data_IF_406065876621
#
_entry.id   IF_406065876621
#
_cell.length_a   1.000
_cell.length_b   1.000
_cell.length_c   1.000
_cell.angle_alpha   90.00
_cell.angle_beta   90.00
_cell.angle_gamma   90.00
#
_symmetry.space_group_name_H-M   'P 1'
#
loop_
_entity.id
_entity.type
_entity.pdbx_description
1 polymer ?
#
# COMPACT_ATOMS: atom_id res chain seq x y z
N UNK A 1 -15.59 0.61 -15.18
CA UNK A 1 -14.71 -0.87 -14.88
C UNK A 1 -13.34 -0.40 -14.13
N UNK A 2 -12.81 0.43 -13.85
CA UNK A 2 -12.55 0.83 -12.72
C UNK A 2 -12.74 0.31 -10.73
N UNK A 3 -13.93 0.68 -10.87
CA UNK A 3 -14.45 0.39 -9.56
C UNK A 3 -14.54 -0.99 -9.26
N UNK A 4 -15.18 -2.33 -10.09
CA UNK A 4 -14.86 -3.47 -10.34
C UNK A 4 -13.45 -4.36 -9.92
N UNK A 5 -12.40 -3.47 -10.75
CA UNK A 5 -11.05 -3.33 -10.44
C UNK A 5 -10.52 -3.31 -9.34
N UNK A 6 -11.18 -2.15 -8.45
CA UNK A 6 -10.64 -1.60 -7.32
C UNK A 6 -11.17 -2.68 -6.26
N UNK A 7 -12.96 -3.36 -6.51
CA UNK A 7 -12.84 -4.19 -5.69
C UNK A 7 -12.19 -4.83 -5.50
N UNK A 8 -12.01 -5.83 -6.60
CA UNK A 8 -11.19 -7.21 -6.17
C UNK A 8 -9.63 -6.73 -6.30
N UNK A 9 -8.80 -5.83 -6.25
CA UNK A 9 -7.91 -5.54 -5.66
C UNK A 9 -7.80 -5.11 -4.10
N UNK A 10 -8.92 -4.70 -3.74
CA UNK A 10 -9.10 -4.44 -2.29
C UNK A 10 -9.22 -5.95 -1.45
N UNK A 11 -10.51 -6.90 -2.10
CA UNK A 11 -10.31 -7.74 -1.60
C UNK A 11 -8.98 -9.02 -1.79
N UNK A 12 -8.57 -8.84 -2.78
CA UNK A 12 -7.10 -9.48 -2.80
C UNK A 12 -5.92 -9.18 -2.19
N UNK A 13 -6.02 -7.67 -1.60
CA UNK A 13 -5.28 -7.25 -0.42
C UNK A 13 -5.83 -7.56 1.02
N UNK A 14 -7.03 -7.54 1.57
CA UNK A 14 -7.50 -7.71 2.38
C UNK A 14 -7.34 -9.42 2.54
N UNK A 15 -7.23 -10.24 1.88
CA UNK A 15 -7.11 -11.42 2.04
C UNK A 15 -5.51 -12.18 1.98
N UNK A 16 -4.38 -11.09 1.92
CA UNK A 16 -3.05 -11.57 1.79
C UNK A 16 -2.14 -11.65 0.30
N UNK A 17 -3.48 -11.82 -0.56
CA UNK A 17 -3.25 -12.25 -1.69
C UNK A 17 -2.31 -11.22 -3.09
N UNK A 18 -1.48 -11.05 -2.05
CA UNK A 18 -0.32 -9.56 -2.65
C UNK A 18 -0.13 -9.82 -4.11
N UNK A 19 -0.08 -11.07 -4.65
CA UNK A 19 0.32 -11.09 -5.86
C UNK A 19 -1.10 -10.41 -7.29
N UNK A 20 -2.08 -10.94 -6.74
CA UNK A 20 -3.31 -10.71 -7.04
C UNK A 20 -3.78 -9.60 -6.95
N UNK A 21 -3.68 -8.78 -5.84
CA UNK A 21 -3.51 -7.58 -5.32
C UNK A 21 -2.78 -6.36 -6.25
N UNK A 22 -1.56 -6.92 -6.33
CA UNK A 22 -0.61 -6.42 -7.19
C UNK A 22 -1.06 -6.41 -8.80
N UNK A 23 -1.26 -6.97 -9.09
CA UNK A 23 -1.79 -7.25 -11.06
C UNK A 23 -3.24 -6.52 -10.83
N UNK A 24 -3.94 -6.43 -10.10
CA UNK A 24 -5.44 -5.67 -10.34
C UNK A 24 -5.61 -4.23 -9.87
N UNK A 25 -4.13 -3.68 -8.77
CA UNK A 25 -4.05 -2.84 -8.87
C UNK A 25 -3.26 -1.76 -9.94
N UNK A 26 -1.99 -2.95 -10.48
CA UNK A 26 -1.71 -2.00 -11.69
C UNK A 26 -2.59 -2.25 -12.81
N UNK A 27 -3.85 -2.94 -13.25
CA UNK A 27 -4.75 -2.41 -13.77
C UNK A 27 -5.55 -1.26 -13.60
N UNK A 28 -5.87 -0.85 -12.29
CA UNK A 28 -6.19 0.14 -12.55
C UNK A 28 -5.53 1.60 -12.48
N UNK A 29 -4.13 1.12 -12.02
CA UNK A 29 -3.06 2.51 -12.67
C UNK A 29 -3.07 2.58 -14.03
N UNK A 30 -3.20 1.49 -14.80
CA UNK A 30 -2.81 1.68 -15.99
C UNK A 30 -4.34 2.19 -16.84
N UNK A 31 -5.38 1.83 -16.54
CA UNK A 31 -6.43 2.93 -16.55
C UNK A 31 -6.15 4.08 -16.63
N UNK A 32 -6.57 4.53 -15.46
CA UNK A 32 -6.02 6.18 -14.69
C UNK A 32 -4.74 6.85 -14.84
N UNK A 33 -4.11 6.30 -14.73
CA UNK A 33 -2.25 6.28 -14.64
C UNK A 33 -2.41 7.80 -13.51
N UNK A 34 -3.07 7.37 -12.29
CA UNK A 34 -3.05 8.38 -11.39
C UNK A 34 -1.37 7.56 -9.97
N UNK A 35 -0.70 8.61 -9.67
CA UNK A 35 -0.11 8.55 -8.90
C UNK A 35 -0.22 7.88 -7.38
N UNK A 36 -1.40 8.09 -6.84
CA UNK A 36 -1.75 7.49 -5.86
C UNK A 36 -2.55 5.68 -5.88
N UNK A 37 -2.93 5.46 -7.06
CA UNK A 37 -3.11 3.80 -7.33
C UNK A 37 -1.79 3.06 -7.31
N UNK A 38 -0.77 4.50 -8.10
CA UNK A 38 0.89 3.74 -8.23
C UNK A 38 1.36 3.82 -6.92
N UNK A 39 0.94 4.52 -5.85
CA UNK A 39 1.48 4.28 -4.56
C UNK A 39 0.92 2.91 -4.11
N UNK A 40 -0.77 2.79 -4.07
CA UNK A 40 -0.56 1.31 -3.87
C UNK A 40 -0.52 0.15 -5.05
N UNK A 41 0.22 -0.03 -5.64
CA UNK A 41 1.29 -0.97 -6.60
C UNK A 41 2.26 -1.07 -5.92
N UNK A 42 3.03 0.08 -5.19
CA UNK A 42 3.96 0.09 -4.82
C UNK A 42 4.18 -0.78 -3.31
N UNK A 43 3.36 -0.35 -2.82
CA UNK A 43 2.92 -1.33 -1.03
C UNK A 43 2.62 -2.26 -1.72
N UNK A 44 2.12 -3.20 -2.63
CA UNK A 44 1.41 -4.32 -2.80
C UNK A 44 2.66 -5.19 -3.13
N UNK A 45 4.04 -4.61 -3.93
CA UNK A 45 4.77 -5.34 -3.95
C UNK A 45 5.85 -4.98 -3.05
N UNK A 46 5.88 -4.04 -2.24
CA UNK A 46 6.48 -4.15 -1.30
C UNK A 46 6.01 -5.53 -0.05
N UNK A 47 5.14 -5.21 -0.07
CA UNK A 47 4.72 -6.74 0.86
C UNK A 47 4.96 -7.68 0.39
N UNK A 48 4.65 -8.10 -1.17
CA UNK A 48 5.01 -9.31 -1.89
C UNK A 48 6.47 -9.61 -1.79
N UNK A 49 7.76 -8.62 -1.59
CA UNK A 49 8.86 -8.68 -1.17
C UNK A 49 9.44 -9.22 -0.11
N UNK A 50 8.99 -8.22 1.01
CA UNK A 50 8.96 -8.88 2.53
C UNK A 50 8.23 -10.55 2.64
N UNK A 51 7.19 -10.72 2.11
CA UNK A 51 6.49 -12.22 2.73
C UNK A 51 7.76 -13.04 2.09
N UNK A 52 8.62 -12.40 1.20
CA UNK A 52 9.60 -13.98 0.36
C UNK A 52 11.13 -13.02 1.30
N UNK A 53 11.30 -13.01 1.75
CA UNK A 53 12.20 -12.37 3.30
C UNK A 53 12.89 -11.67 2.51
N UNK A 54 12.96 -10.51 1.55
CA UNK A 54 13.59 -9.64 1.23
C UNK A 54 13.59 -8.13 2.05
N UNK A 55 14.22 -7.70 2.01
CA UNK A 55 14.45 -6.08 2.89
C UNK A 55 14.81 -4.95 2.41
N UNK A 56 16.04 -4.85 1.49
CA UNK A 56 16.46 -3.51 0.51
C UNK A 56 15.83 -3.13 -0.38
N UNK A 57 14.95 -3.75 -1.22
CA UNK A 57 13.87 -3.21 -2.21
C UNK A 57 12.35 -2.95 -1.63
N UNK A 58 12.07 -3.93 -0.60
CA UNK A 58 10.78 -3.23 0.24
C UNK A 58 10.83 -2.00 0.87
N UNK A 59 12.14 -1.69 1.48
CA UNK A 59 11.78 -0.19 2.02
C UNK A 59 12.15 0.98 1.21
N UNK A 60 12.63 0.43 0.17
CA UNK A 60 13.09 1.26 -0.94
C UNK A 60 11.02 1.80 -1.55
N UNK A 61 10.42 0.59 -2.06
CA UNK A 61 8.80 0.84 -2.19
C UNK A 61 8.26 1.70 -1.64
N UNK A 62 8.17 1.12 -0.24
CA UNK A 62 7.47 1.76 0.69
C UNK A 62 7.74 3.31 1.17
N UNK A 63 9.23 3.37 0.98
CA UNK A 63 9.62 5.02 0.66
C UNK A 63 9.07 6.18 -0.09
N UNK A 64 8.84 5.68 -1.45
CA UNK A 64 8.57 5.68 -2.83
C UNK A 64 6.86 5.71 -2.76
N UNK A 65 6.37 4.47 -1.86
CA UNK A 65 4.77 5.02 -2.02
C UNK A 65 3.88 6.15 -0.85
N UNK A 66 5.36 5.99 -0.24
CA UNK A 66 5.12 6.85 1.25
C UNK A 66 4.95 8.61 0.69
N UNK A 67 5.99 8.82 -0.19
CA UNK A 67 6.05 10.27 -1.10
C UNK A 67 5.39 10.38 -2.48
N UNK A 68 4.71 9.33 -2.88
CA UNK A 68 3.50 9.57 -3.93
C UNK A 68 2.01 9.85 -2.71
N UNK A 69 1.92 9.21 -1.64
CA UNK A 69 0.88 9.57 -1.22
C UNK A 69 1.19 11.14 -0.27
N UNK A 70 1.59 11.15 -0.13
CA UNK A 70 2.56 13.08 0.29
C UNK A 70 1.93 13.63 -0.39
N UNK A 71 1.77 13.55 -1.86
CA UNK A 71 1.90 14.21 -2.96
C UNK A 71 0.71 14.04 -3.07
N UNK A 72 -0.07 13.24 -2.83
CA UNK A 72 -1.67 13.43 -3.62
C UNK A 72 -2.34 14.19 -2.62
N UNK A 73 -3.91 13.96 -3.15
CA UNK A 73 -5.30 14.63 -2.46
C UNK A 73 -5.29 13.79 -1.06
N UNK A 74 -6.21 14.15 -0.44
CA UNK A 74 -6.33 13.19 0.83
C UNK A 74 -7.00 12.09 0.75
N UNK A 75 -7.49 11.78 -0.34
CA UNK A 75 -7.83 10.60 -1.18
C UNK A 75 -7.53 9.92 -1.98
N UNK A 76 -7.21 9.12 -2.35
CA UNK A 76 -6.79 8.17 -3.02
C UNK A 76 -7.77 7.12 -3.50
N UNK A 77 -8.08 6.81 -4.43
CA UNK A 77 -9.29 5.33 -4.81
C UNK A 77 -10.16 5.20 -3.74
N UNK A 78 -10.97 6.36 -3.04
CA UNK A 78 -11.71 5.89 -1.71
C UNK A 78 -11.01 5.72 -0.32
N UNK A 79 -9.99 5.64 -0.83
CA UNK A 79 -9.00 5.71 0.48
C UNK A 79 -8.26 6.86 1.35
N UNK A 80 -8.31 6.73 2.25
CA UNK A 80 -7.88 7.64 3.45
C UNK A 80 -6.31 7.89 3.37
N UNK A 81 -5.99 8.89 3.10
CA UNK A 81 -4.42 8.86 2.49
C UNK A 81 -3.51 9.05 4.11
N UNK A 82 -3.82 9.37 5.29
CA UNK A 82 -3.01 9.80 6.55
C UNK A 82 -3.51 7.78 6.83
N UNK A 83 -4.31 7.20 6.70
CA UNK A 83 -4.53 6.07 7.25
C UNK A 83 -3.22 5.41 6.17
N UNK A 84 -3.49 5.15 5.19
CA UNK A 84 -2.54 4.58 4.03
C UNK A 84 -0.98 4.61 4.99
N UNK A 85 -0.61 6.23 4.79
CA UNK A 85 0.78 6.55 5.03
C UNK A 85 0.64 6.01 6.36
N UNK A 86 0.27 6.39 7.34
CA UNK A 86 0.20 5.42 9.34
C UNK A 86 0.39 3.86 8.83
N UNK A 87 -0.19 3.02 7.90
CA UNK A 87 -0.12 1.79 8.17
C UNK A 87 1.15 1.28 7.17
N UNK A 88 1.96 2.42 5.86
CA UNK A 88 3.10 2.35 5.45
C UNK A 88 4.41 2.69 6.56
N UNK A 89 4.06 3.61 7.13
CA UNK A 89 4.93 3.66 8.37
C UNK A 89 5.31 2.68 9.29
N UNK A 90 4.09 2.02 9.98
CA UNK A 90 4.52 1.05 10.47
C UNK A 90 4.63 -0.38 10.27
N UNK A 91 4.72 -0.90 8.73
CA UNK A 91 5.71 -1.34 8.22
C UNK A 91 6.73 -1.44 7.82
N UNK A 92 7.39 -0.02 7.42
CA UNK A 92 8.41 0.17 7.47
C UNK A 92 9.72 0.28 8.98
N UNK A 93 8.94 0.79 9.87
CA UNK A 93 9.49 0.54 11.48
C UNK A 93 9.39 -0.82 11.48
N UNK A 94 8.85 -1.69 10.67
CA UNK A 94 9.26 -3.12 11.13
C UNK A 94 10.40 -4.29 10.55
N UNK A 95 10.70 -3.28 9.34
CA UNK A 95 12.34 -3.69 9.01
C UNK A 95 13.52 -2.73 9.17
N UNK A 96 14.31 -3.97 10.34
CA UNK A 96 15.67 -3.76 10.52
C UNK A 96 16.28 -2.54 10.02
N UNK A 97 16.84 -1.03 10.50
CA UNK A 97 17.42 -0.27 10.04
C UNK A 97 18.72 -1.13 9.54
N UNK A 98 19.48 -1.63 10.51
CA UNK A 98 20.95 -2.82 9.85
C UNK A 98 20.86 -3.96 8.93
N UNK A 99 19.51 -4.26 8.22
CA UNK A 99 19.21 -5.06 7.41
C UNK A 99 19.84 -4.42 6.07
N UNK A 100 21.21 -4.48 6.01
CA UNK A 100 21.85 -4.00 4.65
C UNK A 100 21.73 -5.78 3.84
N UNK A 101 22.34 -5.64 2.51
CA UNK A 101 22.11 -6.58 1.53
C UNK A 101 22.74 -7.87 1.93
N UNK A 102 21.92 -8.93 1.54
CA UNK A 102 22.20 -10.47 1.72
C UNK A 102 22.91 -11.29 3.15
N UNK A 103 22.53 -10.08 4.50
CA UNK A 103 22.74 -10.74 5.54
C UNK A 103 21.66 -10.69 6.73
N UNK A 104 20.49 -10.36 6.05
CA UNK A 104 19.34 -10.95 6.72
C UNK A 104 17.94 -11.25 6.36
N UNK A 105 16.97 -11.55 6.66
CA UNK A 105 15.63 -11.71 6.49
C UNK A 105 15.00 -10.94 7.59
N UNK A 106 13.59 -10.27 6.50
CA UNK A 106 12.80 -10.00 7.67
C UNK A 106 12.14 -11.01 7.88
N UNK A 107 11.53 -10.96 9.46
CA UNK A 107 10.50 -12.18 10.10
C UNK A 107 9.36 -11.87 9.31
N UNK A 108 8.37 -12.70 8.96
CA UNK A 108 7.22 -11.92 7.81
C UNK A 108 6.28 -11.99 9.38
N UNK A 109 6.06 -12.84 10.01
CA UNK A 109 5.35 -12.46 11.25
C UNK A 109 5.39 -10.92 11.96
N UNK A 110 6.54 -10.50 11.92
CA UNK A 110 6.85 -9.38 12.71
C UNK A 110 6.53 -8.09 12.28
N UNK A 111 5.83 -8.28 10.64
CA UNK A 111 5.43 -6.86 9.05
C UNK A 111 3.93 -6.85 9.96
N UNK A 112 3.48 -5.68 10.17
CA UNK A 112 2.12 -5.50 10.87
C UNK A 112 0.89 -5.51 9.50
N UNK A 113 0.29 -6.40 9.67
CA UNK A 113 -0.89 -6.19 8.99
C UNK A 113 -2.14 -5.59 9.26
N UNK A 114 -2.73 -5.20 8.07
CA UNK A 114 -3.80 -4.13 7.91
C UNK A 114 -4.60 -5.00 6.68
N UNK A 115 -5.79 -4.28 6.63
CA UNK A 115 -6.98 -4.28 5.13
C UNK A 115 -6.47 -2.47 4.80
N UNK A 116 -7.30 -2.42 4.02
CA UNK A 116 -7.59 -1.18 2.87
C UNK A 116 -8.75 -1.00 3.83
N UNK A 117 -9.91 -2.12 3.63
CA UNK A 117 -11.25 -1.47 4.02
C UNK A 117 -10.94 -0.83 5.63
N UNK A 118 -10.05 -1.21 6.44
CA UNK A 118 -9.87 -0.05 7.75
C UNK A 118 -9.53 1.12 7.25
N UNK A 119 -8.91 1.23 6.11
CA UNK A 119 -8.14 2.85 4.98
C UNK A 119 -9.33 3.66 4.58
N UNK A 120 -10.40 2.63 4.68
CA UNK A 120 -11.48 3.37 3.71
C UNK A 120 -11.56 5.21 4.34
N UNK A 121 -12.28 6.03 3.68
CA UNK A 121 -12.66 7.47 4.39
C UNK A 121 -13.84 6.60 4.58
N UNK A 122 -14.51 7.51 5.53
CA UNK A 122 -15.78 7.35 6.42
C UNK A 122 -17.01 7.96 5.05
N UNK A 123 -17.81 7.07 4.70
CA UNK A 123 -18.68 8.18 3.71
C UNK A 123 -19.56 8.88 4.79
N UNK A 124 -19.43 10.50 3.54
CA UNK A 124 -20.03 11.63 4.58
C UNK A 124 -19.26 12.39 5.20
N UNK A 125 -17.66 12.51 4.88
CA UNK A 125 -16.85 13.41 5.28
C UNK A 125 -16.32 14.48 4.39
N UNK A 126 -17.66 14.84 3.56
CA UNK A 126 -17.69 16.26 2.73
C UNK A 126 -18.66 17.35 2.76
N UNK A 127 -18.49 17.32 4.55
CA UNK A 127 -19.63 18.75 4.63
C UNK A 127 -19.03 19.12 6.12
N UNK A 128 -18.08 20.14 5.34
CA UNK A 128 -17.53 21.23 6.45
C UNK A 128 -16.93 22.34 5.93
N UNK A 129 -17.13 22.56 4.69
CA UNK A 129 -16.58 24.05 4.57
C UNK A 129 -18.04 25.23 4.46
N UNK A 130 -17.95 25.91 5.90
CA UNK A 130 -18.50 26.99 5.65
C UNK A 130 -17.54 27.92 4.78
#
# INVERSE_FOLDING_TARGET
MSAELLRRAEAAFDAAAWRDALLAFEAVWHADRDEGTRALVLLCNALLQLERGMSTAPRRALQRADDLLRAAAPTVAGYDVVRLRRAIGRIRAAIPPDLETDAGTVEWAAIPQFTLAACRQPEGANDATV
#
